data_IF_945726979870
#
_entry.id   IF_945726979870
#
_cell.length_a   1.000
_cell.length_b   1.000
_cell.length_c   1.000
_cell.angle_alpha   90.00
_cell.angle_beta   90.00
_cell.angle_gamma   90.00
#
_symmetry.space_group_name_H-M   'P 1'
#
loop_
_entity.id
_entity.type
_entity.pdbx_description
1 polymer ?
#
# COMPACT_ATOMS: atom_id res chain seq x y z
N UNK A 1 -22.73 1.91 9.02
CA UNK A 1 -22.29 1.78 7.71
C UNK A 1 -21.03 1.65 8.62
N UNK A 2 -20.36 0.35 8.49
CA UNK A 2 -19.24 -0.06 8.55
C UNK A 2 -18.42 0.16 8.28
N UNK A 3 -17.37 0.98 7.42
CA UNK A 3 -16.68 0.94 6.50
C UNK A 3 -15.52 -0.37 6.91
N UNK A 4 -15.66 -1.42 6.20
CA UNK A 4 -14.60 -2.35 6.38
C UNK A 4 -13.17 -2.00 6.21
N UNK A 5 -12.33 -1.95 7.05
CA UNK A 5 -11.17 -1.23 7.48
C UNK A 5 -10.23 -2.44 6.79
N UNK A 6 -10.07 -1.81 5.29
CA UNK A 6 -8.88 -2.99 4.27
C UNK A 6 -7.43 -2.82 5.62
N UNK A 7 -7.84 -4.31 5.68
CA UNK A 7 -6.43 -4.41 6.93
C UNK A 7 -5.48 -4.25 6.29
N UNK A 8 -5.23 -4.93 5.07
CA UNK A 8 -4.16 -4.91 3.94
C UNK A 8 -3.71 -3.74 3.67
N UNK A 9 -4.41 -2.66 2.91
CA UNK A 9 -4.12 -0.89 3.17
C UNK A 9 -3.85 -0.07 4.40
N UNK A 10 -4.01 -0.78 5.90
CA UNK A 10 -3.88 -0.24 7.27
C UNK A 10 -2.83 -0.65 7.53
N UNK A 11 -2.05 -2.06 7.12
CA UNK A 11 -1.24 -2.49 7.65
C UNK A 11 0.10 -1.96 6.98
N UNK A 12 -0.26 -1.69 5.96
CA UNK A 12 0.97 -1.24 4.98
C UNK A 12 1.18 0.22 5.26
N UNK A 13 0.47 0.74 5.04
CA UNK A 13 0.31 2.24 5.64
C UNK A 13 1.18 2.41 6.94
N UNK A 14 0.79 2.09 7.79
CA UNK A 14 1.40 1.71 9.57
C UNK A 14 2.58 1.24 9.19
N UNK A 15 3.12 0.57 8.64
CA UNK A 15 4.51 -0.16 8.35
C UNK A 15 5.43 0.91 7.44
N UNK A 16 4.99 1.65 6.40
CA UNK A 16 5.26 2.72 5.88
C UNK A 16 5.85 3.88 6.97
N UNK A 17 4.94 4.66 7.52
CA UNK A 17 5.12 5.62 8.38
C UNK A 17 6.08 4.59 9.84
N UNK A 18 5.80 3.83 10.16
CA UNK A 18 7.55 3.16 10.83
C UNK A 18 8.63 3.84 10.54
N UNK A 19 9.10 2.87 9.34
CA UNK A 19 9.94 3.35 8.16
C UNK A 19 10.59 4.59 8.08
N UNK A 20 9.53 5.35 7.99
CA UNK A 20 9.76 6.52 8.07
C UNK A 20 9.95 7.08 6.67
N UNK A 21 9.38 6.27 5.70
CA UNK A 21 9.77 6.42 4.34
C UNK A 21 8.68 7.24 3.61
N UNK A 22 8.67 7.42 2.30
CA UNK A 22 7.77 7.86 1.67
C UNK A 22 6.78 7.01 0.61
N UNK A 23 5.94 7.31 0.21
CA UNK A 23 5.58 6.79 -0.90
C UNK A 23 5.72 6.15 -1.95
N UNK A 24 7.12 7.05 -2.46
CA UNK A 24 8.00 6.95 -3.55
C UNK A 24 9.25 6.10 -3.36
N UNK A 25 9.57 6.28 -2.34
CA UNK A 25 10.36 5.21 -1.67
C UNK A 25 10.30 3.68 -1.63
N UNK A 26 8.78 3.70 -1.11
CA UNK A 26 8.07 2.84 -0.90
C UNK A 26 8.16 1.79 -2.59
N UNK A 27 7.38 2.49 -3.40
CA UNK A 27 7.43 2.75 -4.38
C UNK A 27 8.67 2.02 -5.03
N UNK A 28 9.49 2.90 -5.44
CA UNK A 28 11.09 2.45 -5.43
C UNK A 28 11.55 1.46 -4.82
N UNK A 29 11.48 0.56 -3.65
CA UNK A 29 12.15 -0.29 -2.85
C UNK A 29 10.99 -1.79 -3.39
N UNK A 30 10.21 -1.89 -3.71
CA UNK A 30 9.13 -2.91 -3.88
C UNK A 30 8.85 -2.64 -5.25
N UNK A 31 9.48 -2.22 -6.21
CA UNK A 31 10.08 -2.33 -7.84
C UNK A 31 8.17 -2.24 -8.32
N UNK A 32 7.66 -1.20 -7.94
CA UNK A 32 6.01 -1.04 -8.65
C UNK A 32 6.00 0.58 -8.77
N UNK A 33 5.09 0.87 -9.24
CA UNK A 33 4.68 2.24 -9.92
C UNK A 33 4.07 2.95 -8.65
N UNK A 34 4.41 4.18 -8.50
CA UNK A 34 3.78 5.26 -7.04
C UNK A 34 2.38 5.35 -7.14
N UNK A 35 1.65 5.36 -8.15
CA UNK A 35 0.55 4.72 -8.62
C UNK A 35 -0.38 3.70 -7.62
N UNK A 36 0.39 2.69 -8.17
CA UNK A 36 0.04 1.33 -6.99
C UNK A 36 -0.33 1.76 -5.48
N UNK A 37 1.12 1.97 -5.42
CA UNK A 37 1.40 2.22 -3.03
C UNK A 37 -0.17 2.89 -2.91
N UNK A 38 -0.31 4.04 -4.21
CA UNK A 38 -1.61 5.43 -3.66
C UNK A 38 -2.81 4.63 -3.27
N UNK A 39 -3.35 3.46 -4.57
CA UNK A 39 -4.04 2.97 -4.46
C UNK A 39 -4.20 1.64 -3.22
N UNK A 40 -2.81 1.34 -3.43
CA UNK A 40 -3.25 -0.13 -2.28
C UNK A 40 -3.33 0.76 -0.72
N UNK A 41 -2.94 2.33 -0.13
CA UNK A 41 -2.81 2.58 0.96
C UNK A 41 -4.00 3.17 0.73
N UNK A 42 -5.08 3.71 -0.20
CA UNK A 42 -6.19 4.45 -0.30
C UNK A 42 -6.89 2.93 -0.12
N UNK A 43 -7.01 1.63 0.01
CA UNK A 43 -7.89 0.69 0.22
C UNK A 43 -8.76 0.55 -0.76
N UNK A 44 -7.77 0.38 -2.21
CA UNK A 44 -8.67 0.23 -3.54
C UNK A 44 -9.10 -1.21 -3.47
N UNK A 45 -10.62 -1.24 -3.64
CA UNK A 45 -11.26 -2.93 -3.44
C UNK A 45 -10.49 -4.06 -4.50
N UNK A 46 -10.06 -3.42 -5.67
CA UNK A 46 -9.49 -4.35 -6.58
C UNK A 46 -7.88 -3.90 -7.09
N UNK A 47 -6.71 -4.83 -6.21
CA UNK A 47 -5.52 -5.00 -6.83
C UNK A 47 -5.10 -6.16 -7.48
N UNK A 48 -3.90 -5.92 -8.10
CA UNK A 48 -3.20 -7.15 -8.60
C UNK A 48 -2.59 -7.75 -7.32
N UNK A 49 -2.53 -9.12 -7.02
CA UNK A 49 -1.95 -9.85 -5.53
C UNK A 49 -0.36 -9.67 -6.46
N UNK A 50 -0.20 -10.03 -7.68
CA UNK A 50 1.54 -10.54 -7.69
C UNK A 50 2.09 -9.01 -7.50
N UNK A 51 1.43 -8.03 -7.56
CA UNK A 51 2.36 -6.53 -6.53
C UNK A 51 1.94 -6.66 -5.43
N UNK A 52 1.14 -6.90 -4.93
CA UNK A 52 0.66 -6.52 -3.48
C UNK A 52 2.00 -7.49 -2.73
N UNK A 53 2.37 -9.05 -3.11
CA UNK A 53 3.21 -9.39 -2.36
C UNK A 53 4.83 -8.60 -2.66
N UNK A 54 4.73 -7.61 -3.41
CA UNK A 54 5.85 -7.06 -3.89
C UNK A 54 6.08 -6.02 -2.69
N UNK A 55 5.20 -5.95 -2.11
CA UNK A 55 4.77 -4.49 -0.75
C UNK A 55 5.11 -5.03 0.42
#
# INVERSE_FOLDING_TARGET
>A
MATSINQISSFVKHHRGKLRITQEELAEKAGVGLRFIRELEQGKETLRMDKVNQV
#
